data_IF_087950507238
#
_entry.id   IF_087950507238
#
_cell.length_a   1.000
_cell.length_b   1.000
_cell.length_c   1.000
_cell.angle_alpha   90.00
_cell.angle_beta   90.00
_cell.angle_gamma   90.00
#
_symmetry.space_group_name_H-M   'P 1'
#
loop_
_entity.id
_entity.type
_entity.pdbx_description
1 polymer ?
#
# COMPACT_ATOMS: atom_id res chain seq x y z
N UNK A 1 -17.06 28.30 -8.92
CA UNK A 1 -16.25 27.98 -8.30
C UNK A 1 -15.73 26.66 -9.68
N UNK A 2 -14.36 26.29 -9.98
CA UNK A 2 -14.58 25.22 -10.73
C UNK A 2 -14.61 23.72 -9.82
N UNK A 3 -14.93 22.98 -10.54
CA UNK A 3 -15.20 21.47 -10.19
C UNK A 3 -13.73 20.39 -10.41
N UNK A 4 -13.34 19.64 -9.89
CA UNK A 4 -12.63 18.49 -10.13
C UNK A 4 -13.14 17.46 -9.20
N UNK A 5 -13.18 16.25 -9.92
CA UNK A 5 -13.10 14.59 -9.68
C UNK A 5 -12.48 14.12 -10.22
N UNK A 6 -12.03 12.87 -8.59
CA UNK A 6 -10.71 11.92 -8.78
C UNK A 6 -11.03 10.88 -8.79
N UNK A 7 -10.87 9.99 -9.85
CA UNK A 7 -10.83 8.45 -9.55
C UNK A 7 -8.99 8.09 -9.19
N UNK A 8 -9.06 6.73 -8.38
CA UNK A 8 -7.38 6.43 -8.25
C UNK A 8 -7.61 4.79 -8.23
N UNK A 9 -7.30 3.93 -8.67
CA UNK A 9 -6.50 2.81 -9.44
C UNK A 9 -5.10 2.21 -8.30
N UNK A 10 -5.49 1.06 -7.65
CA UNK A 10 -3.92 0.94 -7.67
C UNK A 10 -3.60 1.16 -5.64
N UNK A 11 -2.71 1.46 -6.00
CA UNK A 11 -1.95 1.25 -4.26
C UNK A 11 -2.09 2.21 -3.32
N UNK A 12 -1.33 1.98 -2.20
CA UNK A 12 -1.79 3.52 -1.55
C UNK A 12 -0.16 4.29 -1.81
N UNK A 13 0.29 3.95 -3.16
CA UNK A 13 1.15 5.31 -3.22
C UNK A 13 0.61 5.95 -4.04
N UNK A 14 -0.69 5.39 -4.98
CA UNK A 14 -1.48 5.94 -6.19
C UNK A 14 -2.47 7.02 -5.12
N UNK A 15 -3.29 6.06 -4.16
CA UNK A 15 -4.19 6.69 -3.04
C UNK A 15 -3.38 8.47 -2.25
N UNK A 16 -2.11 8.34 -1.89
CA UNK A 16 -1.38 9.22 -1.24
C UNK A 16 -0.60 10.46 -2.64
N UNK A 17 -0.54 10.05 -3.98
CA UNK A 17 -0.44 10.97 -4.62
C UNK A 17 -1.85 11.65 -5.48
N UNK A 18 -2.79 10.75 -5.37
CA UNK A 18 -4.46 11.43 -5.72
C UNK A 18 -4.87 12.45 -4.85
N UNK A 19 -4.58 12.38 -3.37
CA UNK A 19 -4.27 13.62 -2.47
C UNK A 19 -3.61 14.38 -2.62
N UNK A 20 -2.69 14.08 -2.92
CA UNK A 20 -1.33 15.63 -3.26
C UNK A 20 -2.11 16.37 -4.23
N UNK A 21 -2.54 15.63 -5.33
CA UNK A 21 -2.56 15.99 -6.86
C UNK A 21 -4.27 17.22 -5.87
N UNK A 22 -5.02 16.74 -5.22
CA UNK A 22 -6.04 17.28 -4.90
C UNK A 22 -5.64 18.80 -4.23
N UNK A 23 -4.90 18.61 -3.57
CA UNK A 23 -4.17 19.49 -2.62
C UNK A 23 -3.66 21.36 -3.59
N UNK A 24 -2.85 20.79 -4.54
CA UNK A 24 -2.73 21.62 -5.78
C UNK A 24 -3.65 22.19 -5.82
N UNK A 25 -4.94 21.53 -6.53
CA UNK A 25 -6.31 22.30 -7.00
C UNK A 25 -7.09 22.74 -5.75
N UNK A 26 -7.21 22.30 -4.74
CA UNK A 26 -7.49 23.46 -3.27
C UNK A 26 -7.02 24.67 -3.47
N UNK A 27 -5.91 24.72 -3.48
CA UNK A 27 -5.24 25.91 -3.49
C UNK A 27 -4.94 26.79 -4.55
N UNK A 28 -5.54 25.71 -5.66
CA UNK A 28 -5.95 27.36 -6.97
C UNK A 28 -7.83 27.13 -7.13
N UNK A 29 -8.42 26.81 -5.79
CA UNK A 29 -9.28 27.41 -5.39
C UNK A 29 -10.54 26.36 -6.55
N UNK A 30 -10.32 25.13 -6.63
CA UNK A 30 -11.53 24.06 -7.46
C UNK A 30 -12.27 23.35 -5.89
N UNK A 31 -13.45 23.02 -6.34
CA UNK A 31 -14.26 22.40 -5.43
C UNK A 31 -14.15 20.90 -5.68
N UNK A 32 -13.90 19.96 -4.61
CA UNK A 32 -13.45 18.66 -5.23
C UNK A 32 -15.08 17.84 -5.20
N UNK A 33 -15.42 17.22 -5.94
CA UNK A 33 -16.94 16.83 -6.06
C UNK A 33 -16.59 14.90 -6.25
N UNK A 34 -18.06 14.23 -6.29
CA UNK A 34 -17.89 13.51 -6.66
C UNK A 34 -17.68 12.81 -8.07
N UNK A 35 -17.19 11.17 -8.20
CA UNK A 35 -16.62 10.85 -9.89
C UNK A 35 -18.00 10.86 -10.49
N UNK A 36 -18.98 10.63 -9.71
CA UNK A 36 -20.22 10.81 -10.56
C UNK A 36 -20.69 11.69 -10.63
N UNK A 37 -20.35 13.07 -10.78
CA UNK A 37 -20.78 14.00 -10.70
C UNK A 37 -20.39 14.63 -11.86
N UNK A 38 -21.32 15.91 -12.33
CA UNK A 38 -20.52 16.61 -13.68
C UNK A 38 -19.42 17.68 -13.37
N UNK A 39 -18.61 17.27 -13.56
CA UNK A 39 -17.01 18.45 -13.09
C UNK A 39 -16.64 18.72 -14.38
N UNK A 40 -15.98 19.39 -14.08
CA UNK A 40 -14.71 20.86 -14.70
C UNK A 40 -13.88 19.98 -14.94
N UNK A 41 -13.14 18.75 -14.42
CA UNK A 41 -11.79 18.38 -14.75
C UNK A 41 -12.11 17.18 -13.82
N UNK A 42 -11.63 15.92 -14.62
CA UNK A 42 -11.57 14.99 -14.06
C UNK A 42 -9.87 14.51 -14.29
N UNK A 43 -9.93 14.29 -13.13
CA UNK A 43 -8.51 13.74 -12.94
C UNK A 43 -7.82 12.02 -12.15
N UNK A 44 -7.99 11.12 -13.26
CA UNK A 44 -7.85 9.43 -13.35
C UNK A 44 -6.48 9.57 -13.02
N UNK A 45 -6.29 8.98 -11.96
CA UNK A 45 -4.63 8.26 -11.12
C UNK A 45 -4.91 6.80 -11.58
N UNK A 46 -3.96 6.20 -12.32
CA UNK A 46 -3.89 4.85 -13.46
C UNK A 46 -2.56 3.70 -12.69
N UNK A 47 -3.52 2.64 -12.76
CA UNK A 47 -2.59 1.38 -12.28
C UNK A 47 -2.06 0.72 -13.38
N UNK A 48 -0.75 -0.27 -13.37
CA UNK A 48 -0.28 -0.69 -14.49
C UNK A 48 -0.10 -2.24 -14.17
N UNK A 49 -0.11 -2.47 -12.70
CA UNK A 49 0.41 -3.57 -12.67
C UNK A 49 0.13 -5.18 -12.85
N UNK A 50 -1.19 -4.89 -13.51
CA UNK A 50 -1.64 -6.17 -14.34
C UNK A 50 -2.10 -5.43 -15.35
N UNK A 51 -2.96 -6.29 -16.49
CA UNK A 51 -3.14 -6.10 -17.98
C UNK A 51 -4.99 -5.70 -16.98
N UNK A 52 -5.45 -6.39 -16.45
CA UNK A 52 -6.48 -6.05 -15.61
C UNK A 52 -6.89 -4.58 -15.45
N UNK A 53 -5.41 -4.11 -14.70
CA UNK A 53 -5.03 -2.97 -14.44
C UNK A 53 -5.36 -1.89 -15.45
N UNK A 54 -4.96 -2.01 -16.07
CA UNK A 54 -5.19 -1.69 -17.54
C UNK A 54 -6.29 -1.22 -18.10
N UNK A 55 -6.46 -2.47 -18.41
CA UNK A 55 -8.21 -2.31 -19.13
C UNK A 55 -9.14 -1.08 -18.34
N UNK A 56 -8.97 -1.35 -16.30
CA UNK A 56 -10.20 -0.88 -16.05
C UNK A 56 -9.57 0.82 -15.85
N UNK A 57 -8.02 0.71 -15.85
CA UNK A 57 -7.85 2.06 -16.36
C UNK A 57 -8.27 2.77 -17.88
N UNK A 58 -8.40 1.87 -19.05
CA UNK A 58 -9.05 2.40 -19.96
C UNK A 58 -10.32 2.99 -19.81
N UNK A 59 -11.34 1.48 -19.04
CA UNK A 59 -12.74 1.94 -19.28
C UNK A 59 -12.94 2.87 -18.02
N UNK A 60 -12.78 3.42 -16.94
CA UNK A 60 -13.05 4.77 -16.18
C UNK A 60 -12.13 5.72 -16.76
N UNK A 61 -11.74 5.75 -17.68
CA UNK A 61 -11.47 7.27 -18.70
C UNK A 61 -12.05 7.28 -19.86
N UNK A 62 -13.42 6.49 -20.42
CA UNK A 62 -13.89 6.37 -21.33
C UNK A 62 -15.31 6.80 -20.44
N UNK A 63 -15.35 6.02 -19.10
CA UNK A 63 -16.14 6.80 -18.58
C UNK A 63 -16.58 8.45 -17.89
N UNK A 64 -15.61 8.86 -17.77
CA UNK A 64 -15.13 9.89 -17.76
C UNK A 64 -15.79 11.00 -18.87
N UNK A 65 -15.30 10.84 -19.88
CA UNK A 65 -14.99 11.32 -21.14
C UNK A 65 -16.96 11.50 -21.78
N UNK A 66 -17.48 10.47 -21.09
CA UNK A 66 -18.69 9.84 -21.38
C UNK A 66 -20.04 10.88 -20.54
N UNK A 67 -19.03 11.02 -19.01
CA UNK A 67 -20.08 11.23 -18.38
C UNK A 67 -20.01 13.13 -18.63
N UNK A 68 -19.09 13.98 -18.56
CA UNK A 68 -19.04 15.19 -18.98
C UNK A 68 -18.04 15.24 -20.46
N UNK A 69 -18.29 15.27 -21.76
CA UNK A 69 -17.27 15.71 -22.96
C UNK A 69 -16.88 16.86 -22.87
N UNK A 70 -17.12 17.99 -22.36
CA UNK A 70 -16.63 19.57 -22.21
C UNK A 70 -15.79 19.31 -21.14
N UNK A 71 -15.49 18.77 -20.39
CA UNK A 71 -14.78 18.31 -19.44
C UNK A 71 -13.23 18.27 -19.56
N UNK A 72 -12.28 18.94 -18.80
CA UNK A 72 -10.59 18.59 -19.46
C UNK A 72 -10.24 17.00 -18.71
N UNK A 73 -10.31 15.87 -19.09
CA UNK A 73 -9.61 14.96 -18.99
C UNK A 73 -8.42 14.46 -18.60
N UNK A 74 -7.45 14.70 -17.60
CA UNK A 74 -6.27 14.46 -16.86
C UNK A 74 -5.87 13.00 -16.74
N UNK A 75 -5.09 12.37 -17.10
CA UNK A 75 -4.45 11.34 -17.27
C UNK A 75 -3.06 10.73 -16.14
N UNK A 76 -3.23 10.45 -15.18
CA UNK A 76 -1.84 10.31 -14.48
C UNK A 76 -1.24 8.77 -13.74
N UNK A 77 -0.33 8.21 -13.30
CA UNK A 77 0.05 7.32 -12.57
C UNK A 77 0.65 6.28 -13.31
N UNK A 78 0.94 5.06 -12.93
CA UNK A 78 1.64 4.08 -13.81
C UNK A 78 1.15 3.74 -15.06
N UNK A 79 0.11 3.58 -15.49
CA UNK A 79 -0.19 3.10 -16.47
C UNK A 79 0.59 4.38 -17.95
N UNK A 80 -0.40 5.56 -17.28
CA UNK A 80 0.12 7.06 -18.05
C UNK A 80 1.26 6.93 -17.89
N UNK A 81 2.54 6.86 -17.16
CA UNK A 81 4.04 6.72 -17.90
C UNK A 81 4.23 5.53 -18.31
N UNK A 82 3.75 4.38 -18.50
CA UNK A 82 4.49 3.51 -19.06
C UNK A 82 3.77 3.64 -20.79
N UNK A 83 2.66 4.05 -20.88
CA UNK A 83 1.60 3.78 -21.96
C UNK A 83 1.06 5.33 -22.49
N UNK A 84 2.15 6.30 -22.02
CA UNK A 84 0.81 7.34 -22.71
C UNK A 84 0.83 7.54 -24.27
N UNK A 85 1.31 6.63 -25.02
CA UNK A 85 1.18 7.10 -26.70
C UNK A 85 -0.60 6.29 -26.79
N UNK A 86 -0.60 5.26 -26.05
CA UNK A 86 -1.94 4.38 -25.88
C UNK A 86 -3.01 5.29 -25.44
N UNK A 87 -2.62 5.82 -24.21
CA UNK A 87 -3.49 6.85 -23.54
C UNK A 87 -4.34 8.41 -24.51
N UNK A 88 -3.03 8.66 -25.37
CA UNK A 88 -3.28 9.80 -26.12
C UNK A 88 -4.10 9.53 -27.46
N UNK A 89 -4.17 8.09 -27.64
CA UNK A 89 -5.23 7.90 -29.20
C UNK A 89 -6.06 7.66 -28.09
N UNK A 90 -6.79 8.20 -26.97
CA UNK A 90 -8.26 7.50 -26.56
C UNK A 90 -8.90 8.92 -26.95
N UNK A 91 -9.70 8.72 -28.02
CA UNK A 91 -10.39 10.35 -28.22
C UNK A 91 -11.24 11.29 -27.12
N UNK A 92 -11.09 12.68 -26.63
CA UNK A 92 -11.23 12.47 -25.55
C UNK A 92 -10.71 13.51 -24.27
N UNK A 93 -9.22 12.68 -24.37
CA UNK A 93 -7.98 12.39 -23.26
C UNK A 93 -7.21 13.89 -23.87
N UNK A 94 -7.23 14.80 -22.90
CA UNK A 94 -6.78 16.16 -22.85
C UNK A 94 -5.34 16.39 -22.07
N UNK A 95 -4.67 15.74 -21.05
CA UNK A 95 -3.85 15.87 -20.64
C UNK A 95 -3.40 14.60 -20.10
N UNK A 96 -2.04 14.29 -20.37
CA UNK A 96 -1.36 12.84 -19.78
C UNK A 96 0.10 13.03 -19.17
N UNK A 97 -0.44 12.61 -17.58
CA UNK A 97 1.19 12.89 -17.27
C UNK A 97 1.72 11.91 -16.20
N UNK A 98 2.69 11.83 -15.93
CA UNK A 98 3.69 10.26 -15.75
C UNK A 98 3.40 10.34 -14.28
N UNK A 99 4.41 9.56 -13.58
CA UNK A 99 4.27 9.54 -12.03
C UNK A 99 5.21 10.53 -11.40
N UNK A 100 5.81 11.69 -12.05
CA UNK A 100 6.77 12.66 -12.44
C UNK A 100 6.44 14.06 -12.93
N UNK A 101 6.61 14.96 -12.07
CA UNK A 101 6.28 16.47 -12.13
C UNK A 101 4.66 16.65 -12.07
N UNK A 102 3.24 16.09 -11.61
CA UNK A 102 2.44 16.13 -11.17
C UNK A 102 2.08 17.42 -10.41
N UNK A 103 3.00 18.28 -10.06
CA UNK A 103 2.75 19.87 -9.86
C UNK A 103 2.93 20.76 -11.07
N UNK A 104 2.89 20.31 -12.07
CA UNK A 104 2.48 20.59 -13.34
C UNK A 104 1.15 20.79 -13.92
N UNK A 105 0.41 19.67 -13.48
CA UNK A 105 -0.57 19.72 -13.85
C UNK A 105 -1.95 20.59 -14.40
N UNK A 106 -2.06 21.33 -13.34
CA UNK A 106 -2.38 22.76 -13.31
C UNK A 106 -2.01 23.92 -14.37
N UNK A 107 -0.75 23.72 -14.59
CA UNK A 107 -0.18 24.29 -15.70
C UNK A 107 -0.87 23.87 -16.92
N UNK A 108 -0.91 22.31 -17.43
CA UNK A 108 -0.96 21.82 -18.29
C UNK A 108 -2.60 21.57 -18.84
N UNK A 109 -3.44 22.10 -17.44
CA UNK A 109 -4.49 22.03 -17.68
C UNK A 109 -5.47 23.65 -18.56
N UNK A 110 -4.37 24.42 -17.68
CA UNK A 110 -4.49 25.96 -18.30
C UNK A 110 -3.81 25.75 -19.62
N UNK A 111 -2.53 25.22 -19.86
CA UNK A 111 -2.45 25.72 -21.44
C UNK A 111 -3.08 24.89 -22.44
N UNK A 112 -3.80 23.70 -21.99
CA UNK A 112 -4.92 22.85 -22.76
C UNK A 112 -6.40 23.83 -23.42
N UNK A 113 -6.63 24.06 -21.80
CA UNK A 113 -8.14 25.40 -21.98
C UNK A 113 -7.85 26.64 -23.27
N UNK A 114 -6.31 27.11 -23.43
CA UNK A 114 -5.80 28.34 -24.07
C UNK A 114 -5.89 27.68 -25.67
N UNK A 115 -5.09 26.41 -25.66
CA UNK A 115 -4.83 25.75 -27.10
C UNK A 115 -5.39 24.68 -27.88
N UNK A 116 -6.22 24.17 -27.04
CA UNK A 116 -7.18 22.64 -27.55
C UNK A 116 -6.36 21.70 -28.24
N UNK A 117 -5.26 22.16 -27.84
CA UNK A 117 -4.06 20.56 -28.17
C UNK A 117 -4.38 20.01 -26.98
N UNK A 118 -4.30 18.42 -27.36
CA UNK A 118 -4.13 17.43 -26.31
C UNK A 118 -2.52 17.34 -25.89
N UNK A 119 -1.86 17.95 -24.47
CA UNK A 119 -0.52 17.25 -24.32
C UNK A 119 -0.12 15.83 -23.37
N UNK A 120 0.62 15.88 -23.75
CA UNK A 120 1.30 14.64 -22.91
C UNK A 120 2.53 15.19 -22.58
N UNK A 121 2.77 15.10 -21.53
CA UNK A 121 3.75 15.78 -20.03
C UNK A 121 4.56 14.57 -19.52
N UNK A 122 4.44 13.66 -20.02
CA UNK A 122 5.10 12.72 -19.85
C UNK A 122 6.91 11.92 -20.09
N UNK A 123 7.43 12.48 -19.13
CA UNK A 123 8.59 12.51 -19.06
C UNK A 123 9.89 11.01 -19.29
N UNK A 124 11.05 10.95 -19.13
CA UNK A 124 12.01 9.88 -18.97
C UNK A 124 12.23 9.47 -17.21
N UNK A 125 11.02 9.00 -16.66
CA UNK A 125 11.12 8.29 -15.08
C UNK A 125 12.80 8.14 -14.89
N UNK A 126 13.08 7.69 -16.31
CA UNK A 126 14.54 6.50 -15.79
C UNK A 126 15.50 8.03 -15.47
N UNK A 127 15.61 8.98 -15.60
CA UNK A 127 16.50 9.88 -15.71
C UNK A 127 16.70 10.58 -14.26
N UNK A 128 15.49 10.31 -13.99
CA UNK A 128 14.51 11.36 -12.82
C UNK A 128 15.86 10.44 -11.63
N UNK A 129 16.18 11.43 -10.56
CA UNK A 129 17.25 10.94 -9.03
C UNK A 129 16.77 11.90 -8.14
N UNK A 130 15.43 12.64 -8.08
CA UNK A 130 14.56 13.43 -7.05
C UNK A 130 13.64 13.08 -6.49
N UNK A 131 13.37 12.95 -5.89
CA UNK A 131 12.34 12.74 -5.23
C UNK A 131 10.96 13.84 -5.43
N UNK A 132 10.07 13.50 -5.49
CA UNK A 132 9.07 14.54 -5.80
C UNK A 132 8.42 15.40 -4.49
N UNK A 133 8.49 16.26 -4.04
CA UNK A 133 7.61 16.56 -3.03
C UNK A 133 6.48 17.04 -3.40
N UNK A 134 5.46 16.08 -2.85
CA UNK A 134 4.28 16.75 -2.61
C UNK A 134 3.47 16.75 -1.18
N UNK A 135 2.98 17.61 -0.63
CA UNK A 135 2.59 17.28 0.64
C UNK A 135 0.97 17.17 0.95
N UNK A 136 0.61 16.33 1.82
CA UNK A 136 -0.71 16.00 2.20
C UNK A 136 -0.42 16.37 3.49
N UNK A 137 -1.35 17.06 3.62
CA UNK A 137 -1.04 17.67 5.01
C UNK A 137 -2.64 17.03 6.25
N UNK A 138 -3.55 16.52 5.49
CA UNK A 138 -4.59 15.41 5.75
C UNK A 138 -5.19 14.70 4.79
N UNK A 139 -5.66 13.32 5.07
CA UNK A 139 -6.86 12.84 4.02
C UNK A 139 -8.15 12.74 4.49
N UNK A 140 -8.94 13.24 3.50
CA UNK A 140 -10.58 13.27 3.33
C UNK A 140 -11.22 12.14 3.87
N UNK A 141 -11.06 10.94 3.82
CA UNK A 141 -11.77 9.83 3.92
C UNK A 141 -10.85 8.58 4.76
N UNK A 142 -10.20 8.85 5.39
CA UNK A 142 -9.08 8.31 6.32
C UNK A 142 -9.27 8.29 8.13
N UNK A 143 -9.04 7.14 8.43
CA UNK A 143 -8.70 7.03 10.19
C UNK A 143 -7.01 6.62 10.27
N UNK A 144 -6.54 6.53 9.14
CA UNK A 144 -4.94 6.22 9.20
C UNK A 144 -4.55 7.03 8.42
N UNK A 145 -3.48 7.50 8.78
CA UNK A 145 -2.63 8.72 7.27
C UNK A 145 -1.58 7.65 6.17
N UNK A 146 -1.67 7.77 5.03
CA UNK A 146 -0.60 7.48 4.73
C UNK A 146 0.41 8.17 4.54
N UNK A 147 2.05 7.99 4.51
CA UNK A 147 2.84 8.69 4.73
C UNK A 147 4.11 8.11 3.49
N UNK A 148 4.25 8.87 1.90
CA UNK A 148 4.96 8.23 1.47
C UNK A 148 6.39 8.67 1.51
N UNK A 149 7.30 7.52 1.67
CA UNK A 149 8.78 8.24 2.21
C UNK A 149 9.98 8.09 1.13
N UNK A 150 9.05 6.95 0.18
CA UNK A 150 10.51 6.60 -1.00
C UNK A 150 9.37 5.73 -1.85
N UNK A 151 10.23 6.60 -3.28
CA UNK A 151 9.87 6.16 -4.71
C UNK A 151 10.54 5.18 -5.66
N UNK A 152 9.97 4.46 -6.54
CA UNK A 152 10.77 3.74 -7.47
C UNK A 152 11.76 2.30 -6.98
N UNK A 153 11.91 1.50 -7.69
CA UNK A 153 12.99 0.65 -7.37
C UNK A 153 14.04 0.36 -8.34
N UNK A 154 15.18 -0.88 -7.26
CA UNK A 154 15.99 -1.01 -8.24
C UNK A 154 16.43 -2.88 -7.91
N UNK A 155 15.11 -3.49 -8.02
CA UNK A 155 15.06 -4.49 -8.03
C UNK A 155 15.04 -5.10 -9.24
N UNK A 156 14.21 -4.58 -10.40
CA UNK A 156 14.09 -5.22 -11.61
C UNK A 156 13.70 -6.76 -11.75
N UNK A 157 12.68 -7.25 -11.21
CA UNK A 157 12.46 -8.27 -11.01
C UNK A 157 11.27 -8.93 -12.32
N UNK A 158 12.10 -10.36 -12.91
CA UNK A 158 11.47 -10.32 -14.56
C UNK A 158 10.00 -10.29 -14.49
N UNK A 159 8.96 -10.12 -14.09
CA UNK A 159 7.75 -10.01 -13.70
C UNK A 159 7.33 -8.73 -13.53
N UNK A 160 8.28 -7.53 -13.31
CA UNK A 160 7.57 -6.65 -12.34
C UNK A 160 8.11 -5.42 -13.76
N UNK A 161 7.01 -4.70 -13.72
CA UNK A 161 7.27 -3.60 -14.70
C UNK A 161 7.42 -2.05 -13.79
N UNK A 162 7.14 -2.14 -12.73
CA UNK A 162 7.55 -0.79 -11.70
C UNK A 162 8.51 0.33 -12.06
N UNK A 163 9.95 -0.86 -12.52
CA UNK A 163 11.43 0.18 -12.45
C UNK A 163 10.60 1.48 -13.69
N UNK A 164 10.11 0.67 -14.69
CA UNK A 164 9.76 1.68 -15.54
C UNK A 164 8.76 2.63 -15.36
N UNK A 165 7.69 2.52 -14.84
CA UNK A 165 6.78 3.12 -14.04
C UNK A 165 7.40 4.26 -12.93
N UNK A 166 7.87 4.01 -12.26
CA UNK A 166 8.08 4.71 -11.16
C UNK A 166 10.20 5.10 -11.29
N UNK A 167 10.41 4.70 -11.66
CA UNK A 167 12.09 5.07 -12.23
C UNK A 167 13.34 4.57 -10.57
N UNK A 168 14.27 4.43 -11.06
CA UNK A 168 15.31 4.23 -9.93
C UNK A 168 14.97 4.89 -8.41
N UNK A 169 15.21 4.01 -7.63
CA UNK A 169 15.01 4.13 -6.08
C UNK A 169 15.37 5.71 -5.51
N UNK A 170 14.45 6.08 -5.15
CA UNK A 170 14.35 7.59 -4.61
C UNK A 170 14.12 8.03 -2.85
N UNK A 171 14.70 8.21 -1.91
CA UNK A 171 14.16 7.78 -0.71
C UNK A 171 13.72 9.59 -0.41
N UNK A 172 12.57 10.04 0.10
CA UNK A 172 12.47 11.17 0.61
C UNK A 172 13.60 11.69 1.75
N UNK A 173 13.61 13.09 2.29
CA UNK A 173 14.76 13.73 2.64
C UNK A 173 14.03 13.34 4.10
N UNK A 174 14.81 13.20 5.09
CA UNK A 174 14.33 12.43 6.42
C UNK A 174 13.89 13.28 7.37
N UNK A 175 13.78 14.53 7.14
CA UNK A 175 13.47 15.74 8.07
C UNK A 175 12.10 16.20 7.54
N UNK A 176 12.06 16.23 6.48
CA UNK A 176 10.62 16.25 5.64
C UNK A 176 9.87 15.38 6.01
N UNK A 177 10.38 14.01 6.12
CA UNK A 177 9.46 12.75 6.63
C UNK A 177 8.60 13.19 8.05
N UNK A 178 9.87 13.67 8.94
CA UNK A 178 9.58 14.01 10.27
C UNK A 178 8.50 14.79 10.19
N UNK A 179 8.71 16.04 9.65
CA UNK A 179 8.28 17.61 9.40
C UNK A 179 6.51 17.05 8.92
N UNK A 180 6.22 16.25 7.66
CA UNK A 180 4.98 15.56 7.22
C UNK A 180 4.20 14.77 8.50
N UNK A 181 4.79 13.84 9.37
CA UNK A 181 4.66 13.22 10.25
C UNK A 181 4.06 13.76 11.45
N UNK A 182 4.71 14.85 11.79
CA UNK A 182 4.21 15.69 13.10
C UNK A 182 3.14 16.43 12.08
N UNK A 183 2.46 16.83 11.56
CA UNK A 183 1.25 17.63 10.68
C UNK A 183 0.45 16.47 11.09
N UNK A 184 0.94 15.63 10.53
CA UNK A 184 -0.38 14.41 10.69
C UNK A 184 -1.23 14.14 11.94
N UNK A 185 0.01 13.63 12.74
CA UNK A 185 -0.18 13.52 14.36
C UNK A 185 -1.21 14.88 14.97
N UNK A 186 -0.97 16.35 14.47
CA UNK A 186 -1.60 17.40 15.18
C UNK A 186 -2.95 17.33 13.91
N UNK A 187 -2.62 16.95 13.06
CA UNK A 187 -3.94 16.95 12.50
C UNK A 187 -4.94 15.67 12.95
N UNK A 188 -4.83 14.90 14.25
CA UNK A 188 -5.81 14.09 15.11
C UNK A 188 -5.22 12.73 14.41
N UNK A 189 -4.32 11.69 13.85
CA UNK A 189 -4.30 11.07 13.06
C UNK A 189 -3.07 9.78 14.39
N UNK A 190 -4.15 8.82 14.96
CA UNK A 190 -3.14 8.15 15.89
C UNK A 190 -2.27 6.81 15.22
N UNK A 191 -2.65 6.84 13.66
CA UNK A 191 -1.73 5.62 13.28
C UNK A 191 -0.66 6.42 12.27
N UNK A 192 -0.11 6.18 11.41
CA UNK A 192 1.00 6.47 10.39
C UNK A 192 1.22 5.22 9.64
N UNK A 193 1.11 5.01 8.47
CA UNK A 193 1.42 4.08 7.49
C UNK A 193 2.70 4.36 6.77
N UNK A 194 4.02 4.20 6.88
CA UNK A 194 5.10 4.36 6.24
C UNK A 194 4.95 3.70 4.64
N UNK A 195 4.85 4.47 3.87
CA UNK A 195 4.35 3.44 2.20
C UNK A 195 5.30 4.15 1.02
N UNK A 196 5.58 3.57 0.33
CA UNK A 196 6.52 3.39 -0.78
C UNK A 196 6.44 2.58 -1.94
N UNK A 197 7.22 2.49 -2.88
CA UNK A 197 7.26 1.51 -3.69
C UNK A 197 8.46 0.24 -3.24
N UNK A 198 9.43 0.49 -2.22
CA UNK A 198 9.77 -0.37 -1.72
C UNK A 198 10.93 0.07 -0.48
N UNK A 199 10.00 0.60 0.26
CA UNK A 199 10.37 0.71 1.39
C UNK A 199 10.98 0.31 2.12
N UNK A 200 11.30 -1.10 2.17
CA UNK A 200 12.67 -1.43 2.86
C UNK A 200 13.99 -0.71 2.27
N UNK A 201 13.97 -0.10 1.65
CA UNK A 201 15.17 0.28 0.77
C UNK A 201 15.24 1.85 0.93
N UNK A 202 14.80 2.42 2.10
CA UNK A 202 14.46 3.79 2.17
C UNK A 202 16.04 3.79 2.82
N UNK A 203 16.79 4.77 2.41
CA UNK A 203 17.49 5.19 2.91
C UNK A 203 19.01 4.95 1.93
N UNK A 204 18.95 3.47 1.15
CA UNK A 204 19.87 3.01 0.30
C UNK A 204 20.52 4.35 -0.33
N UNK A 205 20.04 5.26 -0.81
CA UNK A 205 20.63 6.44 -1.73
C UNK A 205 21.05 7.62 -0.88
N UNK A 206 20.91 7.54 0.45
CA UNK A 206 20.81 8.29 1.43
C UNK A 206 22.23 7.91 1.72
N UNK A 207 23.24 9.29 2.27
CA UNK A 207 24.45 9.00 2.85
C UNK A 207 24.14 8.67 4.24
N UNK A 208 24.65 7.79 5.12
CA UNK A 208 24.71 7.60 6.70
C UNK A 208 23.37 7.73 7.51
N UNK A 209 21.91 7.43 6.57
CA UNK A 209 21.04 7.35 7.07
C UNK A 209 19.64 5.82 6.39
N UNK A 210 19.30 5.74 7.30
CA UNK A 210 18.26 4.36 6.86
C UNK A 210 17.30 4.02 7.67
N UNK A 211 16.59 3.10 7.32
CA UNK A 211 14.96 2.77 7.88
C UNK A 211 14.75 3.09 9.07
N UNK A 212 16.26 2.11 10.14
CA UNK A 212 16.31 2.17 11.33
C UNK A 212 15.77 3.21 11.81
N UNK A 213 17.07 4.20 11.64
CA UNK A 213 17.40 5.74 11.98
C UNK A 213 15.96 6.03 12.22
N UNK A 214 15.17 6.06 10.79
CA UNK A 214 13.68 6.85 10.29
C UNK A 214 12.87 6.43 11.39
N UNK A 215 12.82 5.09 11.78
CA UNK A 215 11.92 4.60 12.80
C UNK A 215 12.11 5.24 14.13
N UNK A 216 13.61 5.47 14.35
CA UNK A 216 13.75 5.88 15.73
C UNK A 216 13.43 7.23 15.64
N UNK A 217 13.23 8.54 14.89
CA UNK A 217 13.22 9.64 14.78
C UNK A 217 12.14 9.35 14.85
N UNK A 218 10.72 8.80 14.22
CA UNK A 218 9.52 8.82 13.70
C UNK A 218 8.99 8.40 15.57
N UNK A 219 9.27 7.04 16.18
CA UNK A 219 9.21 7.31 17.84
C UNK A 219 9.05 8.50 18.54
N UNK A 220 10.13 9.74 17.90
CA UNK A 220 10.16 10.40 19.34
C UNK A 220 8.72 11.83 19.09
N UNK A 221 7.97 11.30 18.42
CA UNK A 221 7.02 12.25 17.49
C UNK A 221 5.87 11.84 18.99
N UNK A 222 5.84 13.17 19.79
CA UNK A 222 4.08 13.33 20.66
C UNK A 222 2.93 12.76 19.84
N UNK A 223 2.07 12.32 20.48
CA UNK A 223 0.50 12.27 19.86
C UNK A 223 0.59 10.92 18.73
N UNK A 224 1.89 10.69 18.03
CA UNK A 224 1.76 9.46 17.51
C UNK A 224 1.79 8.19 18.08
N UNK A 225 0.85 7.42 17.94
CA UNK A 225 0.62 6.03 18.60
C UNK A 225 1.25 4.99 17.99
N UNK A 226 1.06 5.00 16.48
CA UNK A 226 1.11 3.73 16.03
C UNK A 226 1.80 4.10 14.58
N UNK A 227 3.14 3.02 14.25
CA UNK A 227 3.52 3.03 13.03
C UNK A 227 3.56 2.01 11.89
N UNK A 228 2.88 1.71 10.94
CA UNK A 228 2.81 0.32 10.80
C UNK A 228 3.60 1.07 9.08
N UNK A 229 4.56 -0.50 8.40
CA UNK A 229 5.31 -0.26 7.61
C UNK A 229 4.11 -1.40 6.32
N UNK A 230 4.12 -0.17 5.12
CA UNK A 230 3.47 -0.64 3.98
C UNK A 230 3.72 -2.39 3.67
N UNK A 231 4.97 -2.78 3.37
CA UNK A 231 5.46 -3.54 2.55
C UNK A 231 7.65 -3.62 3.08
N UNK A 232 7.98 -4.31 3.58
CA UNK A 232 9.48 -4.76 3.70
C UNK A 232 9.97 -6.30 3.33
N UNK A 233 10.75 -5.94 2.41
CA UNK A 233 11.63 -7.40 2.02
C UNK A 233 12.46 -8.21 3.15
N UNK A 234 12.20 -9.38 2.87
CA UNK A 234 13.13 -10.04 3.97
C UNK A 234 14.79 -9.86 4.06
N UNK A 235 15.05 -9.34 2.60
CA UNK A 235 16.46 -9.09 2.80
C UNK A 235 16.77 -7.58 3.26
N UNK A 236 16.01 -6.90 3.73
CA UNK A 236 15.87 -5.78 4.15
C UNK A 236 15.87 -5.63 5.77
N UNK A 237 15.70 -6.83 6.51
CA UNK A 237 15.45 -7.05 7.61
C UNK A 237 16.43 -7.54 8.06
N UNK A 238 17.51 -6.26 8.60
CA UNK A 238 18.40 -6.24 8.80
C UNK A 238 18.43 -6.28 10.65
N UNK A 239 19.57 -6.76 11.09
CA UNK A 239 19.34 -6.74 12.46
C UNK A 239 19.54 -5.55 13.09
N UNK A 240 19.64 -4.86 12.88
CA UNK A 240 19.86 -3.13 13.26
C UNK A 240 17.83 -3.40 13.24
N UNK A 241 17.25 -3.30 12.01
CA UNK A 241 15.97 -3.22 11.96
C UNK A 241 14.89 -3.88 12.86
N UNK A 242 15.50 -5.08 13.07
CA UNK A 242 14.97 -6.21 13.85
C UNK A 242 15.29 -5.41 15.24
N UNK A 243 16.04 -5.01 15.39
CA UNK A 243 16.34 -4.48 16.99
C UNK A 243 15.39 -3.10 17.40
N UNK A 244 15.13 -2.40 16.64
CA UNK A 244 14.17 -1.43 16.55
C UNK A 244 12.69 -2.03 16.29
N UNK A 245 12.31 -2.97 16.22
CA UNK A 245 10.76 -3.68 15.41
C UNK A 245 10.93 -4.15 17.13
N UNK A 246 11.83 -4.66 17.69
CA UNK A 246 11.30 -4.87 19.35
C UNK A 246 11.99 -4.04 20.10
N UNK A 247 12.32 -3.47 20.15
CA UNK A 247 12.22 -2.32 21.12
C UNK A 247 11.18 -1.23 21.07
N UNK A 248 10.60 -1.36 19.43
CA UNK A 248 9.82 0.01 19.92
C UNK A 248 8.06 -0.42 20.31
N UNK A 249 7.60 0.89 20.88
CA UNK A 249 6.63 0.57 21.98
C UNK A 249 5.41 1.16 20.67
N UNK A 250 5.85 1.60 19.13
CA UNK A 250 5.29 2.28 18.05
C UNK A 250 4.68 1.47 17.15
N UNK A 251 5.96 1.23 17.08
CA UNK A 251 5.81 0.34 15.32
C UNK A 251 4.53 -1.39 15.93
N UNK A 252 3.74 -1.07 15.05
CA UNK A 252 2.83 -2.46 15.47
C UNK A 252 3.74 -3.64 15.04
N UNK A 253 2.48 -4.66 15.75
CA UNK A 253 2.93 -6.18 15.71
C UNK A 253 2.50 -6.86 14.11
N UNK A 254 2.91 -6.30 12.86
CA UNK A 254 2.22 -6.61 11.64
C UNK A 254 3.35 -6.39 10.80
N UNK A 255 3.95 -7.35 9.96
CA UNK A 255 4.75 -6.89 8.82
C UNK A 255 4.36 -7.98 7.90
N UNK A 256 4.28 -6.77 6.36
CA UNK A 256 4.21 -7.43 5.39
C UNK A 256 5.26 -7.83 4.76
N UNK A 257 5.40 -9.04 4.10
CA UNK A 257 6.97 -9.32 4.03
C UNK A 257 6.61 -10.66 2.71
N UNK A 258 6.68 -9.86 1.31
CA UNK A 258 6.64 -10.56 0.47
C UNK A 258 6.95 -11.99 -0.30
N UNK A 259 6.68 -13.09 -0.08
CA UNK A 259 7.73 -14.03 -0.26
C UNK A 259 7.55 -14.72 -1.90
N UNK A 260 6.77 -14.42 -2.66
CA UNK A 260 6.46 -14.43 -3.98
C UNK A 260 6.60 -15.73 -4.44
N UNK A 261 7.59 -16.76 -4.21
CA UNK A 261 7.26 -17.87 -4.31
C UNK A 261 8.40 -18.83 -3.02
N UNK A 262 7.87 -19.97 -2.86
CA UNK A 262 8.84 -20.51 -1.83
C UNK A 262 9.86 -21.93 -2.47
N UNK A 263 10.30 -21.49 -3.51
CA UNK A 263 11.68 -21.88 -4.30
C UNK A 263 12.66 -21.10 -4.48
N UNK A 264 13.56 -21.82 -4.41
CA UNK A 264 14.90 -20.76 -4.68
C UNK A 264 15.00 -20.75 -6.27
N UNK A 265 14.50 -21.80 -7.02
CA UNK A 265 15.11 -21.82 -8.40
C UNK A 265 13.50 -21.13 -9.03
N UNK A 266 13.11 -21.18 -8.47
CA UNK A 266 11.54 -20.52 -9.17
C UNK A 266 12.22 -18.59 -8.50
N UNK A 267 12.78 -18.60 -7.28
CA UNK A 267 13.07 -16.99 -6.87
C UNK A 267 13.93 -16.53 -7.86
N UNK A 268 15.16 -17.39 -8.35
CA UNK A 268 16.35 -17.25 -9.74
C UNK A 268 15.32 -16.73 -11.00
N UNK A 269 14.89 -17.28 -11.22
CA UNK A 269 13.91 -16.90 -12.78
C UNK A 269 13.08 -15.89 -12.16
N UNK A 270 12.43 -15.83 -11.09
CA UNK A 270 12.38 -14.01 -10.97
C UNK A 270 13.08 -13.27 -10.71
N UNK A 271 14.65 -13.55 -10.48
CA UNK A 271 15.29 -12.13 -9.82
C UNK A 271 15.42 -12.10 -8.75
N UNK A 272 14.85 -12.44 -7.82
CA UNK A 272 14.79 -12.38 -6.51
C UNK A 272 16.06 -12.37 -6.15
N UNK A 273 16.52 -11.32 -5.16
CA UNK A 273 17.90 -11.21 -4.26
C UNK A 273 18.11 -11.81 -2.80
N UNK A 274 17.40 -12.67 -2.20
CA UNK A 274 16.97 -13.44 -1.98
C UNK A 274 16.58 -15.08 -2.21
N UNK A 275 17.79 -15.81 -1.05
CA UNK A 275 17.15 -17.23 -0.75
C UNK A 275 16.46 -17.95 -0.04
N UNK A 276 15.48 -18.73 0.23
CA UNK A 276 14.48 -19.68 1.14
C UNK A 276 15.50 -19.54 2.81
N UNK A 277 16.53 -20.40 2.27
CA UNK A 277 17.27 -20.21 3.86
C UNK A 277 17.55 -19.04 4.44
N UNK A 278 18.02 -17.34 3.89
CA UNK A 278 17.74 -16.56 4.07
C UNK A 278 16.88 -15.81 5.12
N UNK A 279 15.54 -15.72 3.80
CA UNK A 279 14.08 -15.84 4.16
C UNK A 279 13.77 -16.66 5.34
N UNK A 280 13.88 -17.85 5.71
CA UNK A 280 13.80 -18.31 6.97
C UNK A 280 14.50 -18.13 7.90
N UNK A 281 15.43 -17.52 8.13
CA UNK A 281 16.48 -17.30 8.94
C UNK A 281 15.80 -15.51 9.47
N UNK A 282 15.63 -14.84 8.90
CA UNK A 282 14.71 -13.39 9.04
C UNK A 282 13.37 -13.83 9.73
N UNK A 283 12.81 -14.76 9.24
CA UNK A 283 11.15 -15.27 9.99
C UNK A 283 11.97 -15.73 11.59
N UNK A 284 12.62 -16.79 11.75
CA UNK A 284 12.80 -17.22 12.37
C UNK A 284 13.20 -16.08 13.79
N UNK A 285 14.06 -15.10 13.29
CA UNK A 285 14.66 -13.80 14.00
C UNK A 285 13.80 -12.90 14.44
N UNK A 286 12.60 -12.57 13.32
CA UNK A 286 11.64 -11.57 13.93
C UNK A 286 11.18 -12.07 14.85
N UNK A 287 10.20 -13.91 14.77
CA UNK A 287 9.18 -14.75 15.65
C UNK A 287 9.47 -14.57 17.27
N UNK A 288 11.15 -14.50 17.33
CA UNK A 288 12.18 -14.86 18.41
C UNK A 288 11.95 -13.69 19.15
N UNK A 289 12.08 -12.25 18.65
CA UNK A 289 11.54 -11.08 18.65
C UNK A 289 10.70 -10.38 19.34
N UNK A 290 9.52 -10.75 18.63
CA UNK A 290 8.27 -10.49 18.41
C UNK A 290 7.34 -11.92 18.67
N UNK A 291 6.93 -12.33 19.33
CA UNK A 291 6.43 -13.80 19.13
C UNK A 291 5.01 -13.94 18.69
N UNK A 292 4.14 -12.69 18.67
CA UNK A 292 2.66 -12.20 18.25
C UNK A 292 2.85 -11.50 17.48
N UNK A 293 3.78 -11.50 16.67
CA UNK A 293 3.83 -10.72 15.22
C UNK A 293 2.88 -11.22 14.11
N UNK A 294 1.98 -10.58 13.46
CA UNK A 294 1.43 -11.29 12.47
C UNK A 294 2.73 -11.10 10.75
N UNK A 295 2.45 -12.12 10.28
CA UNK A 295 3.55 -11.60 9.07
C UNK A 295 2.36 -12.19 8.00
N UNK A 296 2.19 -11.34 7.03
CA UNK A 296 1.56 -11.29 5.76
C UNK A 296 2.02 -11.36 4.48
N UNK A 297 1.84 -11.88 3.67
CA UNK A 297 2.72 -12.21 2.46
C UNK A 297 1.60 -12.45 1.10
N UNK A 298 2.91 -11.73 -0.03
CA UNK A 298 2.28 -12.30 -1.68
C UNK A 298 3.24 -13.47 -2.28
N UNK A 299 2.21 -14.13 -2.62
CA UNK A 299 2.45 -15.05 -3.40
C UNK A 299 2.14 -15.18 -4.93
N UNK A 300 3.21 -15.60 -5.87
CA UNK A 300 2.79 -15.28 -7.51
C UNK A 300 2.90 -17.08 -7.45
N UNK A 301 2.03 -17.85 -8.12
CA UNK A 301 1.47 -19.01 -8.45
C UNK A 301 1.50 -19.52 -10.01
N UNK A 302 2.11 -20.43 -10.94
CA UNK A 302 2.01 -20.31 -11.78
C UNK A 302 2.99 -19.62 -13.08
N UNK A 303 4.56 -19.12 -12.16
CA UNK A 303 5.23 -18.43 -12.62
C UNK A 303 5.82 -19.38 -14.05
N UNK A 304 6.57 -18.67 -14.99
CA UNK A 304 6.81 -19.57 -16.14
C UNK A 304 7.60 -20.94 -15.72
N UNK A 305 7.79 -21.83 -16.18
CA UNK A 305 8.19 -23.03 -15.76
C UNK A 305 8.38 -23.19 -14.55
N UNK A 306 7.17 -22.63 -13.75
CA UNK A 306 6.92 -23.24 -12.37
C UNK A 306 6.59 -25.22 -11.98
N UNK A 307 7.67 -25.96 -12.08
CA UNK A 307 6.70 -27.54 -12.13
C UNK A 307 6.53 -27.60 -10.51
N UNK A 308 5.59 -28.68 -10.48
CA UNK A 308 4.44 -29.47 -9.10
C UNK A 308 5.05 -29.35 -8.32
N UNK A 309 6.86 -29.83 -8.25
CA UNK A 309 7.77 -30.16 -7.14
C UNK A 309 7.60 -28.06 -6.49
N UNK A 310 8.38 -27.29 -7.41
CA UNK A 310 8.83 -26.33 -6.93
C UNK A 310 7.23 -25.84 -6.40
N UNK A 311 5.83 -25.81 -6.75
CA UNK A 311 4.91 -25.23 -6.01
C UNK A 311 4.73 -25.93 -4.72
N UNK A 312 4.84 -27.49 -4.35
CA UNK A 312 4.87 -27.62 -3.64
C UNK A 312 6.14 -27.64 -2.28
N UNK A 313 6.97 -27.09 -2.62
CA UNK A 313 8.37 -26.72 -1.85
C UNK A 313 7.42 -25.01 -1.23
N UNK A 314 6.57 -24.46 -2.42
CA UNK A 314 6.48 -22.96 -1.82
C UNK A 314 5.42 -23.63 -0.76
N UNK A 315 3.96 -24.54 -0.83
CA UNK A 315 3.58 -24.46 -0.06
C UNK A 315 3.99 -25.16 1.06
N UNK A 316 5.19 -26.19 1.28
CA UNK A 316 5.19 -26.55 2.67
C UNK A 316 6.27 -25.34 3.31
N UNK A 317 6.79 -24.68 2.63
CA UNK A 317 7.49 -23.38 3.46
C UNK A 317 6.71 -22.94 3.71
N UNK A 318 5.24 -22.37 3.65
CA UNK A 318 4.27 -21.71 3.92
C UNK A 318 3.73 -22.23 5.43
N UNK A 319 3.70 -23.45 5.22
CA UNK A 319 3.11 -24.44 6.13
C UNK A 319 4.22 -24.27 7.37
N UNK A 320 5.44 -24.46 7.02
CA UNK A 320 6.33 -24.07 7.90
C UNK A 320 6.08 -22.98 8.96
N UNK A 321 6.73 -22.01 8.25
CA UNK A 321 6.69 -20.55 8.87
C UNK A 321 5.21 -19.86 9.51
N UNK A 322 4.28 -20.17 9.45
CA UNK A 322 2.92 -19.99 9.56
C UNK A 322 2.11 -18.69 9.28
N UNK A 323 2.62 -18.10 8.40
CA UNK A 323 1.65 -16.83 7.83
C UNK A 323 0.72 -16.42 8.57
N UNK A 324 0.39 -15.29 9.05
CA UNK A 324 -0.88 -15.05 9.27
C UNK A 324 -1.95 -14.87 8.19
N UNK A 325 -1.98 -14.60 6.87
CA UNK A 325 -2.40 -14.37 5.87
C UNK A 325 -1.92 -14.40 4.51
N UNK A 326 -1.86 -15.01 3.44
CA UNK A 326 -1.73 -14.37 2.17
C UNK A 326 -2.43 -13.97 1.27
N UNK A 327 -1.75 -12.70 0.35
CA UNK A 327 -2.69 -12.64 -0.75
C UNK A 327 -2.35 -13.49 -2.47
N UNK A 328 -2.72 -14.16 -2.93
CA UNK A 328 -2.21 -14.94 -3.92
C UNK A 328 -2.69 -14.68 -5.07
N UNK A 329 -1.54 -14.10 -5.84
CA UNK A 329 -1.94 -14.34 -7.36
C UNK A 329 -1.67 -15.36 -8.42
N UNK A 330 -2.24 -15.35 -9.43
CA UNK A 330 -1.84 -16.37 -10.78
C UNK A 330 -0.85 -15.35 -11.44
N UNK A 331 0.43 -15.89 -11.72
CA UNK A 331 0.69 -15.11 -12.24
C UNK A 331 0.33 -14.15 -14.05
N UNK A 332 0.33 -13.21 -13.79
CA UNK A 332 -0.41 -12.59 -15.10
C UNK A 332 1.01 -11.88 -15.96
N UNK A 333 1.20 -12.36 -17.54
CA UNK A 333 2.23 -12.22 -18.25
C UNK A 333 2.32 -10.68 -18.65
N UNK A 334 3.07 -9.42 -18.00
CA UNK A 334 3.07 -8.36 -18.90
C UNK A 334 3.82 -7.31 -19.57
N UNK A 335 3.43 -6.87 -20.73
CA UNK A 335 3.81 -6.68 -21.29
C UNK A 335 5.53 -5.68 -21.05
N UNK A 336 6.46 -5.83 -21.77
CA UNK A 336 7.85 -5.21 -21.81
C UNK A 336 8.27 -6.11 -20.21
N UNK A 337 8.12 -6.35 -19.75
CA UNK A 337 8.77 -7.57 -18.98
C UNK A 337 9.53 -8.97 -19.23
N UNK A 338 10.77 -9.62 -18.95
CA UNK A 338 11.49 -10.19 -19.22
C UNK A 338 10.74 -12.06 -18.96
N UNK A 339 9.60 -11.74 -17.79
CA UNK A 339 8.89 -13.34 -17.51
C UNK A 339 7.55 -13.59 -18.55
N UNK A 340 7.17 -12.10 -19.21
CA UNK A 340 6.34 -12.54 -20.21
C UNK A 340 7.05 -12.98 -21.85
N UNK A 341 8.26 -12.86 -22.00
CA UNK A 341 8.49 -13.75 -23.14
C UNK A 341 9.10 -15.13 -22.67
N UNK A 342 8.82 -15.59 -21.55
CA UNK A 342 9.41 -16.93 -20.81
C UNK A 342 8.40 -18.11 -22.11
N UNK A 343 9.08 -19.05 -22.82
CA UNK A 343 8.19 -20.13 -23.10
C UNK A 343 7.39 -21.02 -22.43
N UNK A 344 8.26 -21.06 -21.21
CA UNK A 344 7.42 -22.46 -20.53
C UNK A 344 6.07 -21.75 -19.60
N UNK A 345 5.20 -20.61 -20.69
CA UNK A 345 4.01 -20.22 -19.28
C UNK A 345 3.05 -21.28 -19.20
N UNK A 346 2.19 -20.97 -17.69
CA UNK A 346 2.05 -22.26 -16.90
C UNK A 346 0.21 -21.97 -17.70
N UNK A 347 -0.49 -22.95 -17.92
CA UNK A 347 -2.39 -23.31 -17.84
C UNK A 347 -2.98 -22.26 -16.87
N UNK A 348 -3.95 -21.97 -17.49
CA UNK A 348 -4.49 -20.63 -15.99
C UNK A 348 -5.62 -21.75 -15.51
N UNK A 349 -5.91 -23.08 -15.70
CA UNK A 349 -6.15 -24.27 -14.90
C UNK A 349 -5.17 -24.46 -13.92
N UNK A 350 -3.97 -24.93 -14.37
CA UNK A 350 -3.01 -25.11 -13.17
C UNK A 350 -3.16 -24.24 -12.20
N UNK A 351 -2.79 -22.70 -12.93
CA UNK A 351 -2.61 -21.27 -11.99
C UNK A 351 -4.07 -21.11 -11.28
N UNK A 352 -5.37 -21.33 -11.60
CA UNK A 352 -6.18 -21.24 -10.57
C UNK A 352 -6.60 -22.50 -9.56
N UNK A 353 -5.73 -23.73 -10.00
CA UNK A 353 -5.53 -24.79 -8.88
C UNK A 353 -4.69 -24.44 -7.51
N UNK A 354 -3.81 -24.00 -8.32
CA UNK A 354 -2.73 -23.62 -6.89
C UNK A 354 -3.37 -22.36 -6.21
N UNK A 355 -4.00 -21.42 -7.37
CA UNK A 355 -4.70 -20.27 -5.89
C UNK A 355 -5.56 -20.97 -4.85
N UNK A 356 -6.78 -21.80 -5.46
CA UNK A 356 -7.58 -22.24 -4.09
C UNK A 356 -6.40 -23.38 -3.97
N UNK A 357 -5.28 -23.60 -3.34
CA UNK A 357 -4.85 -24.48 -2.61
C UNK A 357 -4.15 -23.83 -1.52
N UNK A 358 -3.93 -22.69 -2.19
CA UNK A 358 -2.99 -21.29 -0.89
C UNK A 358 -4.37 -20.69 -0.48
N UNK A 359 -5.15 -20.41 -0.91
CA UNK A 359 -6.30 -19.53 -0.04
C UNK A 359 -6.56 -20.52 0.99
N UNK A 360 -6.76 -21.40 0.46
CA UNK A 360 -7.36 -22.64 1.39
C UNK A 360 -6.59 -22.78 2.39
N UNK A 361 -5.51 -22.65 2.46
CA UNK A 361 -4.12 -22.83 3.40
C UNK A 361 -3.95 -21.57 3.85
N UNK A 362 -4.05 -20.41 3.48
CA UNK A 362 -4.28 -19.09 4.42
C UNK A 362 -4.93 -18.99 4.89
N UNK A 363 -6.24 -19.07 4.48
CA UNK A 363 -7.89 -19.14 5.47
C UNK A 363 -7.27 -20.16 6.77
N UNK A 364 -6.92 -21.32 6.81
CA UNK A 364 -6.29 -22.18 7.91
C UNK A 364 -5.41 -21.81 8.56
N UNK A 365 -4.32 -20.83 8.29
CA UNK A 365 -3.35 -20.36 8.94
C UNK A 365 -3.60 -18.61 9.72
N UNK A 366 -4.67 -18.22 9.16
CA UNK A 366 -5.85 -16.96 9.51
C UNK A 366 -6.26 -17.31 10.75
N UNK A 367 -6.91 -18.73 10.90
CA UNK A 367 -7.83 -18.75 11.71
C UNK A 367 -6.64 -19.50 13.03
N UNK A 368 -5.65 -20.27 12.71
CA UNK A 368 -4.55 -20.53 13.24
C UNK A 368 -4.76 -19.79 14.24
N UNK A 369 -3.54 -17.99 13.34
CA UNK A 369 -3.33 -17.23 13.99
C UNK A 369 -4.61 -16.09 14.71
N UNK A 370 -5.04 -16.23 14.60
CA UNK A 370 -6.67 -15.42 15.50
C UNK A 370 -7.11 -16.44 16.93
N UNK A 371 -6.54 -17.27 16.60
CA UNK A 371 -7.08 -18.54 17.73
C UNK A 371 -6.21 -18.09 19.02
N UNK A 372 -4.93 -17.38 18.82
CA UNK A 372 -4.24 -17.30 20.00
C UNK A 372 -4.88 -16.22 20.73
N UNK A 373 -5.42 -15.17 20.12
CA UNK A 373 -5.63 -13.85 21.10
C UNK A 373 -7.30 -14.62 21.01
N UNK A 374 -7.85 -15.02 21.25
CA UNK A 374 -9.13 -15.70 21.91
C UNK A 374 -9.25 -15.15 23.44
N UNK A 375 -10.49 -14.46 23.49
CA UNK A 375 -10.38 -13.93 24.68
C UNK A 375 -9.56 -12.82 24.94
N UNK A 376 -8.76 -12.27 24.13
CA UNK A 376 -6.93 -11.46 24.70
C UNK A 376 -7.61 -10.07 24.66
N UNK A 377 -6.95 -9.14 25.15
CA UNK A 377 -7.60 -7.38 25.21
C UNK A 377 -6.74 -6.86 24.04
N UNK A 378 -7.07 -6.44 22.86
CA UNK A 378 -6.67 -6.02 21.63
C UNK A 378 -6.88 -4.77 21.70
N UNK A 379 -5.90 -3.24 21.40
CA UNK A 379 -6.13 -2.37 20.58
C UNK A 379 -6.74 -2.28 19.60
N UNK A 380 -7.88 -1.68 19.01
CA UNK A 380 -8.32 -1.19 17.58
C UNK A 380 -8.80 -0.01 17.59
N UNK A 381 -7.68 0.32 15.89
CA UNK A 381 -8.61 1.36 15.12
C UNK A 381 -10.02 1.20 14.72
N UNK A 382 -11.49 1.85 15.20
CA UNK A 382 -12.11 1.37 14.20
C UNK A 382 -12.50 2.35 13.07
N UNK A 383 -12.57 1.89 11.65
CA UNK A 383 -12.17 2.54 10.55
C UNK A 383 -13.69 3.04 10.08
N UNK A 384 -14.89 2.14 10.30
CA UNK A 384 -16.21 2.13 9.24
C UNK A 384 -17.16 1.61 10.57
N UNK A 385 -18.55 1.71 9.88
CA UNK A 385 -19.76 1.02 10.51
C UNK A 385 -19.42 -0.63 10.01
N UNK A 386 -20.06 -0.99 10.78
CA UNK A 386 -20.32 -2.90 10.12
C UNK A 386 -21.46 -3.11 9.63
N UNK A 387 -21.43 -4.21 9.41
CA UNK A 387 -22.79 -4.67 8.43
C UNK A 387 -23.85 -4.56 9.74
N UNK A 388 -24.09 -4.40 11.03
CA UNK A 388 -25.24 -4.81 11.75
C UNK A 388 -25.16 -3.29 12.18
N UNK A 389 -26.00 -2.82 12.32
CA UNK A 389 -26.90 -1.74 12.71
C UNK A 389 -26.06 -1.27 14.67
N UNK A 390 -25.33 -0.38 14.57
CA UNK A 390 -24.54 0.38 16.29
C UNK A 390 -23.35 -0.62 16.76
N UNK A 391 -22.96 -1.17 15.50
CA UNK A 391 -21.14 -1.83 15.40
C UNK A 391 -20.63 -1.55 14.39
N UNK A 392 -19.06 -1.09 15.21
CA UNK A 392 -17.71 -0.94 13.94
C UNK A 392 -16.94 -1.72 13.58
N UNK A 393 -16.55 -1.70 12.51
CA UNK A 393 -15.03 -2.54 12.08
C UNK A 393 -14.01 -1.66 12.40
N UNK A 394 -13.04 -2.07 12.29
CA UNK A 394 -11.53 -1.61 12.64
C UNK A 394 -10.40 -2.62 12.76
N UNK A 395 -8.83 -2.42 12.71
CA UNK A 395 -7.79 -3.37 12.54
C UNK A 395 -7.09 -2.84 13.86
N UNK A 396 -6.90 -4.08 14.43
CA UNK A 396 -5.68 -4.14 15.74
C UNK A 396 -4.67 -4.24 15.37
N UNK A 397 -3.35 -3.55 16.29
CA UNK A 397 -2.02 -3.66 15.84
C UNK A 397 -1.46 -4.72 15.13
N UNK A 398 -1.57 -5.90 15.36
CA UNK A 398 -1.34 -6.87 15.11
C UNK A 398 -2.62 -7.47 13.45
N UNK A 399 -3.00 -6.71 12.92
CA UNK A 399 -3.51 -6.61 11.78
C UNK A 399 -4.91 -7.26 11.71
N UNK A 400 -5.42 -8.19 13.20
CA UNK A 400 -6.58 -8.78 13.16
C UNK A 400 -7.54 -7.33 12.52
N UNK A 401 -8.83 -7.92 12.03
CA UNK A 401 -9.96 -7.25 11.53
C UNK A 401 -11.26 -7.66 13.06
N UNK A 402 -12.01 -6.39 13.72
CA UNK A 402 -12.72 -6.59 14.71
C UNK A 402 -13.72 -6.04 14.09
N UNK A 403 -14.86 -6.55 14.60
CA UNK A 403 -16.25 -6.08 14.58
C UNK A 403 -16.71 -5.78 16.71
N UNK A 404 -17.15 -4.90 16.78
CA UNK A 404 -17.76 -4.73 17.71
C UNK A 404 -19.08 -3.64 18.09
N UNK A 405 -19.58 -3.45 19.30
CA UNK A 405 -20.56 -2.93 19.46
C UNK A 405 -19.71 -1.06 20.04
N UNK A 406 -19.79 0.26 19.45
CA UNK A 406 -19.98 1.24 19.47
C UNK A 406 -20.65 2.15 19.15
N UNK A 407 -20.07 3.52 19.53
CA UNK A 407 -20.66 5.00 18.55
C UNK A 407 -19.62 5.37 17.64
N UNK A 408 -20.41 5.95 16.33
CA UNK A 408 -19.35 6.29 15.12
C UNK A 408 -18.11 7.42 15.96
N UNK A 409 -17.97 8.10 17.19
CA UNK A 409 -17.56 9.00 17.55
C UNK A 409 -16.25 8.22 18.07
N UNK A 410 -16.40 6.56 18.20
CA UNK A 410 -14.86 6.14 18.50
C UNK A 410 -14.50 5.84 16.64
N UNK A 411 -14.98 6.20 15.59
CA UNK A 411 -14.19 5.99 14.41
C UNK A 411 -12.68 6.94 14.56
N UNK A 412 -11.40 6.21 14.41
CA UNK A 412 -10.16 7.04 14.78
C UNK A 412 -9.66 6.78 15.48
N UNK A 413 -10.34 6.35 17.10
CA UNK A 413 -9.74 6.41 18.00
C UNK A 413 -9.02 5.32 18.21
N UNK A 414 -8.14 4.55 19.51
CA UNK A 414 -7.83 3.82 19.49
C UNK A 414 -9.01 2.91 20.99
N UNK A 415 -9.26 1.69 20.87
CA UNK A 415 -10.38 1.52 21.57
C UNK A 415 -9.47 0.07 21.65
N UNK A 416 -9.54 -0.09 23.63
CA UNK A 416 -9.53 -1.46 23.85
C UNK A 416 -10.29 -2.44 23.54
N UNK A 417 -10.34 -3.51 22.99
CA UNK A 417 -11.62 -4.70 22.52
C UNK A 417 -11.07 -5.91 23.29
N UNK A 418 -11.65 -6.66 24.11
CA UNK A 418 -11.81 -8.37 24.32
C UNK A 418 -12.55 -9.20 23.44
N UNK A 419 -11.69 -9.38 22.51
CA UNK A 419 -11.63 -10.32 21.55
C UNK A 419 -12.82 -11.67 22.28
N UNK A 420 -14.25 -11.61 21.97
CA UNK A 420 -15.00 -12.32 22.62
C UNK A 420 -15.28 -13.87 21.90
N UNK A 421 -15.37 -13.96 20.21
CA UNK A 421 -14.76 -14.98 19.10
C UNK A 421 -13.54 -14.89 18.20
N UNK A 422 -12.81 -15.41 18.37
CA UNK A 422 -11.44 -15.79 17.49
C UNK A 422 -12.25 -16.50 16.16
N UNK A 423 -12.38 -15.33 15.22
CA UNK A 423 -12.61 -16.02 14.02
C UNK A 423 -11.81 -15.03 12.68
N UNK A 424 -12.16 -15.45 11.50
CA UNK A 424 -11.18 -15.14 10.10
C UNK A 424 -11.89 -15.34 9.06
N UNK A 425 -11.73 -14.22 8.52
CA UNK A 425 -11.66 -13.15 8.32
C UNK A 425 -11.93 -11.52 9.54
N UNK A 426 -12.82 -12.06 10.00
CA UNK A 426 -13.30 -10.84 11.30
C UNK A 426 -13.80 -11.03 12.26
N UNK A 427 -13.08 -10.90 13.59
CA UNK A 427 -13.26 -11.54 14.68
C UNK A 427 -14.21 -10.64 15.28
N UNK A 428 -15.26 -11.32 16.22
CA UNK A 428 -16.09 -10.18 17.43
C UNK A 428 -15.31 -10.11 18.64
N UNK A 429 -15.58 -8.87 19.03
CA UNK A 429 -15.40 -7.90 20.29
C UNK A 429 -16.24 -7.50 20.78
N UNK A 430 -15.85 -7.25 22.32
CA UNK A 430 -16.54 -6.09 23.57
C UNK A 430 -15.65 -5.04 23.65
N UNK A 431 -16.18 -3.76 23.64
CA UNK A 431 -15.66 -2.78 24.20
C UNK A 431 -15.34 -2.74 25.52
N UNK A 432 -14.32 -2.23 25.81
CA UNK A 432 -13.80 -2.15 27.31
C UNK A 432 -13.67 -0.54 27.83
N UNK A 433 -12.79 0.33 26.23
CA UNK A 433 -12.35 1.29 26.88
C UNK A 433 -11.67 2.19 25.96
N UNK A 434 -11.78 3.65 25.57
CA UNK A 434 -11.20 4.12 24.74
C UNK A 434 -9.79 4.64 25.43
N UNK A 435 -9.00 4.64 24.70
CA UNK A 435 -7.30 4.30 25.12
C UNK A 435 -7.30 6.53 24.90
N UNK A 436 -6.90 7.36 26.13
CA UNK A 436 -7.15 8.48 26.04
C UNK A 436 -5.56 8.87 26.07
N UNK A 437 -4.45 9.36 25.09
CA UNK A 437 -3.31 9.86 25.28
C UNK A 437 -2.98 11.05 25.94
N UNK A 438 -4.41 11.85 25.81
CA UNK A 438 -3.95 13.54 26.25
C UNK A 438 -3.82 13.69 27.40
N UNK A 439 -4.06 12.74 28.64
CA UNK A 439 -3.75 12.78 29.94
C UNK A 439 -2.11 12.28 30.27
N UNK A 440 -1.75 12.68 31.34
CA UNK A 440 -0.65 12.52 31.87
C UNK A 440 -0.74 10.37 32.25
N UNK A 441 0.50 9.74 32.14
CA UNK A 441 1.06 8.54 32.02
C UNK A 441 0.41 7.85 33.41
N UNK A 442 -0.62 8.63 34.14
CA UNK A 442 -1.51 7.59 35.80
C UNK A 442 -2.53 7.73 34.99
N UNK A 443 -3.39 8.22 34.09
CA UNK A 443 -5.08 8.77 34.18
C UNK A 443 -5.46 8.40 32.56
N UNK A 444 -4.54 7.46 31.81
CA UNK A 444 -4.87 7.22 30.12
C UNK A 444 -6.06 6.60 29.94
N UNK A 445 -7.27 6.19 30.62
CA UNK A 445 -7.75 5.37 30.30
C UNK A 445 -9.87 6.09 30.92
N UNK A 446 -10.11 6.15 29.79
CA UNK A 446 -11.74 6.52 29.92
C UNK A 446 -12.89 5.14 29.57
N UNK A 447 -13.46 4.90 30.65
CA UNK A 447 -14.44 4.03 30.18
C UNK A 447 -15.41 4.02 29.09
N UNK A 448 -15.73 3.41 28.71
CA UNK A 448 -16.76 3.22 27.29
C UNK A 448 -17.98 2.97 27.86
#
# INVERSE_FOLDING_TARGET
>A
MSTVAFHTLGCKVNHYETEAIWQLFKEANYERVDFEANADVFVINTCTVTNTGDKKSRQIIRRAIRQNPDAVICVTGCYAQTSSAEIMEIPGVDVVVGTQDRHKLLGYIDEFRKERQPINGVGNIMKNRKYEELDVPYFTDRTRASLKIQEGCNNFCTFCIIPWARGLMRSRDPEKVVEQATQLVNSGYKEIVLTGIHTGGYGQDLKDYNLAQLLRDLETINGLERIRLASIEASQLTDEVIDVLERSTKVVRHLHIPLQSGSDTVLKRMRRKYTMDRFSERLTKLHKALPDLAVTSDVIVGFPGETEAEFQETYDFIVKHKFSELHVFPYSPRIGTPAARMDDQIDEEIKNERVHKLITLSNQLGKLYASKFDQDVLEVIPEEQGDTEGTLVGYADNYMKVQFEGDESLIGQIVKVKITQANYPLNEGQAIKVVDFATNKSDREVLV
#
